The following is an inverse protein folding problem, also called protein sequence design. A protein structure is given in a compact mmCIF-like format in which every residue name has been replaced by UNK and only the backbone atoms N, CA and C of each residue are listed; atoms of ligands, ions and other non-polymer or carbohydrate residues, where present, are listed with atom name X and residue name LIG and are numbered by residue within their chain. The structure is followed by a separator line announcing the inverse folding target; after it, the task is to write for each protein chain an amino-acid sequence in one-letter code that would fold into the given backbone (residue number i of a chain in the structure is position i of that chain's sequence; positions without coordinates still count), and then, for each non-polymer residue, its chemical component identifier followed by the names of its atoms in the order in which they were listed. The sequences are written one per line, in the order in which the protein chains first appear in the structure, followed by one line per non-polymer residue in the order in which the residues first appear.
data_IF_076891220547
#
_entry.id   IF_076891220547
#
_cell.length_a   1.000
_cell.length_b   1.000
_cell.length_c   1.000
_cell.angle_alpha   90.00
_cell.angle_beta   90.00
_cell.angle_gamma   90.00
#
_symmetry.space_group_name_H-M   'P 1'
#
loop_
_entity.id
_entity.type
_entity.pdbx_description
1 polymer ?
#
# COMPACT_ATOMS: atom_id res chain seq x y z
N UNK A 1 -5.96 -2.12 15.63
CA UNK A 1 -6.84 -2.39 14.63
C UNK A 1 -7.71 -2.00 13.61
N UNK A 2 -8.12 -0.84 14.03
CA UNK A 2 -8.88 -0.07 13.30
C UNK A 2 -7.90 0.87 12.35
N UNK A 3 -6.88 0.98 12.31
CA UNK A 3 -6.10 1.33 11.06
C UNK A 3 -5.28 0.05 10.23
N UNK A 4 -5.29 -0.82 10.36
CA UNK A 4 -4.67 -1.68 9.07
C UNK A 4 -5.00 -1.65 8.36
N UNK A 5 -6.23 -1.24 7.82
CA UNK A 5 -6.49 -1.20 6.41
C UNK A 5 -5.76 0.42 5.52
N UNK A 6 -5.62 1.22 6.28
CA UNK A 6 -4.63 1.93 5.86
C UNK A 6 -3.23 1.78 5.58
N UNK A 7 -2.97 0.84 6.14
CA UNK A 7 -1.35 0.05 6.08
C UNK A 7 -1.11 -0.91 4.84
N UNK A 8 -2.26 -1.41 4.72
CA UNK A 8 -2.66 -2.96 3.94
C UNK A 8 -3.01 -1.62 1.91
N UNK A 9 -3.84 -0.88 1.98
CA UNK A 9 -4.18 -0.03 1.06
C UNK A 9 -2.64 1.00 0.32
N UNK A 10 -1.95 1.45 1.42
CA UNK A 10 -0.58 2.22 1.00
C UNK A 10 0.14 1.57 0.70
N UNK A 11 0.56 0.19 1.56
CA UNK A 11 1.64 -1.17 0.51
C UNK A 11 1.36 -1.45 -0.41
N UNK A 12 -0.50 -1.64 -0.86
CA UNK A 12 -0.73 -2.23 -2.10
C UNK A 12 -0.43 -0.60 -3.54
N UNK A 13 -0.81 0.42 -2.88
CA UNK A 13 -0.84 1.50 -4.05
C UNK A 13 0.53 1.85 -3.99
N UNK A 14 1.84 1.54 -3.23
CA UNK A 14 2.99 1.51 -3.38
C UNK A 14 3.51 0.75 -4.78
N UNK A 15 2.97 -0.88 -4.21
CA UNK A 15 3.34 -2.02 -5.13
C UNK A 15 2.86 -1.70 -6.52
N UNK A 16 1.45 -1.52 -6.74
CA UNK A 16 0.92 -0.65 -7.96
C UNK A 16 1.80 0.36 -8.76
N UNK A 17 2.35 0.87 -8.01
CA UNK A 17 3.19 1.88 -8.85
C UNK A 17 4.47 1.27 -8.84
N UNK A 18 5.16 0.64 -8.11
CA UNK A 18 6.68 0.02 -8.49
C UNK A 18 6.71 -1.07 -9.74
N UNK A 19 5.04 -1.55 -9.63
CA UNK A 19 4.62 -3.02 -10.60
C UNK A 19 5.04 -2.33 -12.29
N UNK A 20 4.57 -0.44 -12.30
CA UNK A 20 5.22 -0.10 -13.50
C UNK A 20 6.13 -0.16 -14.16
N UNK A 21 7.40 -0.39 -13.01
CA UNK A 21 8.86 -0.14 -13.09
C UNK A 21 9.06 -1.00 -14.46
N UNK A 22 9.34 -1.38 -15.35
CA UNK A 22 9.89 -2.83 -16.45
C UNK A 22 10.77 -3.19 -15.65
N UNK A 23 12.10 -2.58 -15.09
CA UNK A 23 13.42 -3.07 -14.28
C UNK A 23 13.22 -4.05 -13.20
N UNK A 24 11.72 -3.97 -12.44
CA UNK A 24 11.35 -4.76 -11.38
C UNK A 24 10.43 -5.75 -11.61
N UNK A 25 10.94 -6.89 -10.59
CA UNK A 25 9.69 -7.87 -10.88
C UNK A 25 9.01 -8.13 -9.00
N UNK A 26 8.09 -8.09 -8.94
CA UNK A 26 7.28 -7.27 -7.83
C UNK A 26 6.51 -9.61 -7.38
N UNK A 27 6.85 -9.49 -6.50
CA UNK A 27 5.63 -10.56 -5.75
C UNK A 27 4.19 -9.79 -5.36
N UNK A 28 3.28 -10.78 -5.96
CA UNK A 28 2.15 -10.59 -5.85
C UNK A 28 1.81 -9.92 -4.36
N UNK A 29 0.48 -9.27 -4.31
CA UNK A 29 -0.55 -9.32 -2.79
C UNK A 29 -0.39 -10.37 -1.95
N UNK A 30 -1.20 -11.00 -2.47
CA UNK A 30 -1.50 -12.41 -1.50
C UNK A 30 -0.55 -13.13 -1.00
N UNK A 31 0.75 -13.22 -2.14
CA UNK A 31 2.00 -13.82 -1.70
C UNK A 31 2.90 -13.10 -0.37
N UNK A 32 2.41 -11.85 -0.51
CA UNK A 32 3.47 -11.22 0.27
C UNK A 32 2.76 -10.67 1.64
N UNK A 33 1.47 -10.63 1.52
CA UNK A 33 0.38 -10.33 2.82
C UNK A 33 0.35 -11.38 3.21
N UNK A 34 0.47 -12.65 3.26
CA UNK A 34 0.43 -14.24 3.88
C UNK A 34 1.49 -14.08 4.76
N UNK A 35 2.91 -13.12 5.16
CA UNK A 35 3.56 -12.85 5.95
C UNK A 35 3.21 -11.85 7.21
N UNK A 36 2.66 -11.16 6.41
CA UNK A 36 1.86 -9.88 7.49
C UNK A 36 1.65 -10.41 9.26
N UNK A 37 2.04 -9.69 9.93
CA UNK A 37 1.70 -9.73 11.20
C UNK A 37 2.22 -11.04 11.73
N UNK A 38 3.48 -12.09 11.27
CA UNK A 38 4.43 -13.06 11.09
C UNK A 38 5.66 -12.84 11.85
N UNK A 39 5.96 -13.12 13.02
CA UNK A 39 7.37 -13.10 13.23
C UNK A 39 8.39 -13.86 12.67
N UNK A 40 8.52 -13.73 11.33
CA UNK A 40 9.83 -14.16 10.83
C UNK A 40 10.77 -13.53 10.42
N UNK A 41 12.16 -14.41 10.23
CA UNK A 41 13.13 -13.59 9.80
C UNK A 41 12.90 -13.38 8.89
N UNK A 42 13.35 -12.41 8.26
CA UNK A 42 13.19 -11.51 6.99
C UNK A 42 13.97 -12.12 5.62
N UNK A 43 15.07 -13.50 6.16
CA UNK A 43 15.84 -13.64 4.81
C UNK A 43 15.11 -14.91 4.65
N UNK A 44 14.39 -15.55 5.77
CA UNK A 44 13.23 -16.87 5.90
C UNK A 44 12.26 -16.99 4.56
N UNK A 45 11.66 -15.21 4.72
CA UNK A 45 10.60 -14.52 4.11
C UNK A 45 11.22 -14.46 2.66
N UNK A 46 12.33 -13.39 2.42
CA UNK A 46 12.87 -13.69 1.13
C UNK A 46 13.12 -14.87 0.56
N UNK A 47 13.60 -15.77 1.39
CA UNK A 47 13.74 -17.37 0.40
C UNK A 47 12.65 -17.66 0.00
N UNK A 48 11.32 -18.10 0.78
CA UNK A 48 9.73 -18.22 0.08
C UNK A 48 9.70 -17.74 -0.40
N UNK A 49 9.53 -16.22 -0.69
CA UNK A 49 8.96 -15.46 -2.01
C UNK A 49 9.90 -15.57 -2.92
N UNK A 50 10.83 -15.73 -2.93
CA UNK A 50 12.24 -15.65 -4.12
C UNK A 50 12.72 -13.95 -4.27
N UNK A 51 12.56 -13.31 -3.40
CA UNK A 51 13.18 -11.75 -3.81
C UNK A 51 14.30 -12.16 -2.86
N UNK A 52 14.71 -11.01 -3.86
CA UNK A 52 16.16 -10.32 -3.21
C UNK A 52 15.97 -8.96 -1.97
N UNK A 53 14.88 -8.14 -2.64
CA UNK A 53 14.57 -7.61 -1.52
C UNK A 53 13.36 -7.16 -0.86
N UNK A 54 12.77 -6.90 0.48
CA UNK A 54 11.62 -6.77 1.46
C UNK A 54 11.22 -5.16 1.47
N UNK A 55 10.18 -4.77 0.99
CA UNK A 55 9.82 -3.52 1.54
C UNK A 55 8.65 -3.38 3.00
N UNK A 56 9.18 -3.15 3.68
CA UNK A 56 8.45 -2.95 5.55
C UNK A 56 8.44 -2.02 5.40
N UNK A 57 7.57 -1.83 6.52
CA UNK A 57 6.60 -0.41 7.20
C UNK A 57 5.82 -0.67 8.37
N UNK A 58 5.43 0.53 8.84
CA UNK A 58 4.04 0.89 9.27
C UNK A 58 3.49 2.41 9.45
N UNK A 59 2.02 1.93 9.26
CA UNK A 59 1.40 3.21 9.64
C UNK A 59 0.86 3.88 10.67
N UNK A 60 0.63 4.63 10.96
CA UNK A 60 0.01 5.31 12.25
C UNK A 60 -0.73 6.82 12.09
N UNK A 61 -1.91 6.47 12.28
CA UNK A 61 -2.71 8.02 12.54
C UNK A 61 -3.17 8.34 13.63
N UNK A 62 -2.97 9.70 13.90
CA UNK A 62 -3.11 10.48 15.05
C UNK A 62 -4.56 11.60 14.63
N UNK A 63 -6.22 11.44 14.78
CA UNK A 63 -7.03 12.70 14.11
C UNK A 63 -6.10 12.83 12.27
N UNK A 64 -5.83 13.92 12.16
CA UNK A 64 -5.81 13.96 10.82
C UNK A 64 -4.02 13.97 10.31
N UNK A 65 -3.19 13.59 11.37
CA UNK A 65 -1.95 13.34 11.21
C UNK A 65 -1.37 11.55 11.23
N UNK A 66 -0.63 11.88 9.68
CA UNK A 66 -0.25 10.46 9.23
C UNK A 66 1.22 10.25 9.21
N UNK A 67 1.79 8.98 9.87
CA UNK A 67 3.07 8.66 9.97
C UNK A 67 3.22 7.50 9.37
N UNK A 68 4.08 7.44 8.72
CA UNK A 68 4.27 6.21 8.04
C UNK A 68 5.96 6.17 7.92
N UNK A 69 6.39 4.95 8.41
CA UNK A 69 7.98 4.84 8.32
C UNK A 69 8.10 3.53 7.34
N UNK A 70 9.22 3.24 6.32
CA UNK A 70 8.80 2.41 5.28
C UNK A 70 10.79 2.04 5.73
N UNK A 71 10.96 0.98 5.11
CA UNK A 71 12.50 0.44 5.26
C UNK A 71 12.52 -0.69 4.10
N UNK A 72 13.61 -0.28 3.40
CA UNK A 72 14.05 -1.48 2.39
C UNK A 72 14.95 -2.40 2.55
N UNK A 73 15.13 -3.44 2.92
CA UNK A 73 15.84 -4.83 3.09
C UNK A 73 16.74 -5.73 2.22
N UNK A 74 17.44 -5.76 2.23
CA UNK A 74 18.08 -6.88 1.71
C UNK A 74 17.86 -8.20 2.40
N UNK A 75 17.30 -9.24 1.56
CA UNK A 75 17.25 -10.78 2.07
C UNK A 75 18.04 -11.58 2.37
N UNK A 76 19.46 -11.23 1.61
CA UNK A 76 20.53 -12.01 2.27
C UNK A 76 21.10 -12.00 3.56
N UNK A 77 21.55 -11.04 3.80
CA UNK A 77 21.87 -10.55 4.82
C UNK A 77 21.26 -9.46 6.08
N UNK A 78 20.02 -9.13 5.35
CA UNK A 78 18.89 -8.25 6.34
C UNK A 78 19.44 -6.68 6.57
N UNK A 79 20.44 -6.59 5.92
CA UNK A 79 20.67 -5.51 5.75
C UNK A 79 19.53 -4.43 5.52
N UNK A 80 19.47 -2.78 6.22
CA UNK A 80 19.10 -2.10 5.31
C UNK A 80 19.44 -1.46 4.17
N UNK A 81 18.44 -1.22 3.19
CA UNK A 81 19.39 -0.44 1.59
C UNK A 81 18.88 0.62 2.37
N UNK A 82 17.97 1.15 2.88
CA UNK A 82 17.38 2.39 2.77
C UNK A 82 16.51 2.55 4.50
N UNK A 83 15.75 3.49 5.04
CA UNK A 83 14.66 3.58 5.68
C UNK A 83 14.45 4.94 6.29
N UNK A 84 13.07 5.34 5.84
CA UNK A 84 12.35 6.23 5.92
C UNK A 84 11.46 7.01 6.81
N UNK A 85 11.48 7.99 7.66
CA UNK A 85 10.03 8.38 8.18
C UNK A 85 9.15 9.18 7.51
N UNK A 86 8.14 9.27 7.01
CA UNK A 86 7.61 10.42 6.76
C UNK A 86 6.11 10.69 7.61
N UNK A 87 6.19 12.07 7.80
CA UNK A 87 5.23 12.69 8.80
C UNK A 87 4.49 14.08 7.97
N UNK A 88 3.00 13.78 7.76
CA UNK A 88 2.33 14.66 7.31
C UNK A 88 0.81 14.59 7.21
N UNK A 89 0.81 15.40 6.97
CA UNK A 89 -1.11 15.46 7.46
C UNK A 89 -2.02 14.68 6.23
N UNK A 90 -2.72 13.69 6.84
CA UNK A 90 -3.76 12.63 6.15
C UNK A 90 -3.95 13.21 4.35
N UNK A 91 -4.38 14.05 4.18
CA UNK A 91 -4.69 15.02 2.64
C UNK A 91 -3.58 14.74 2.00
N UNK A 92 -2.10 14.19 2.69
CA UNK A 92 -1.18 14.43 1.59
C UNK A 92 -0.87 12.96 1.14
N UNK A 93 -1.61 11.77 1.73
CA UNK A 93 -1.33 10.46 1.64
C UNK A 93 -0.93 9.61 0.35
N UNK A 94 -1.41 10.51 -0.56
CA UNK A 94 -0.98 10.30 -2.18
C UNK A 94 0.45 10.80 -2.81
N UNK A 95 0.78 12.16 -2.31
CA UNK A 95 1.79 12.38 -1.77
C UNK A 95 3.19 11.40 -1.12
N UNK A 96 2.69 10.79 0.02
CA UNK A 96 3.29 10.26 0.62
C UNK A 96 3.93 8.56 -0.11
N UNK A 97 2.78 8.47 -0.51
CA UNK A 97 2.90 6.87 -1.39
C UNK A 97 4.02 7.59 -2.54
N UNK A 98 3.81 8.34 -3.29
CA UNK A 98 4.43 8.79 -4.66
C UNK A 98 5.84 8.84 -4.11
N UNK A 99 6.10 9.60 -2.63
CA UNK A 99 7.39 10.11 -2.38
C UNK A 99 8.13 8.16 -1.89
N UNK A 100 7.60 7.61 -1.42
CA UNK A 100 7.54 5.95 -1.17
C UNK A 100 8.59 5.50 -2.18
N UNK A 101 7.31 5.54 -3.34
CA UNK A 101 7.71 4.52 -4.18
C UNK A 101 8.56 4.67 -5.40
N UNK A 102 9.16 6.56 -5.15
CA UNK A 102 10.65 7.09 -5.56
C UNK A 102 11.77 6.58 -5.01
N UNK A 103 11.26 6.95 -3.76
CA UNK A 103 13.18 6.92 -2.68
C UNK A 103 13.26 5.19 -2.89
N UNK A 104 12.46 4.53 -2.69
CA UNK A 104 12.52 2.37 -3.15
C UNK A 104 13.01 2.21 -4.42
N UNK A 105 12.72 3.44 -5.40
CA UNK A 105 13.16 3.00 -6.74
C UNK A 105 14.76 3.43 -7.04
N UNK A 106 14.50 4.89 -6.43
CA UNK A 106 16.28 5.26 -6.41
C UNK A 106 17.30 4.82 -5.55
N UNK A 107 16.52 3.93 -4.33
CA UNK A 107 17.19 2.72 -3.17
C UNK A 107 18.03 1.51 -4.50
N UNK A 108 16.85 1.08 -5.35
CA UNK A 108 17.21 0.12 -6.23
C UNK A 108 18.06 0.54 -7.36
N UNK A 109 18.37 1.56 -7.76
CA UNK A 109 19.33 2.64 -8.52
C UNK A 109 18.69 1.58 -9.78
N UNK A 110 17.05 1.87 -9.70
CA UNK A 110 16.49 1.57 -10.89
C UNK A 110 16.10 3.10 -11.55
N UNK A 111 16.54 3.14 -12.55
CA UNK A 111 15.50 4.46 -13.19
C UNK A 111 14.63 4.92 -13.21
N UNK A 112 13.56 5.51 -12.77
CA UNK A 112 12.54 5.99 -13.33
C UNK A 112 12.42 7.02 -14.04
N UNK A 113 12.35 6.63 -14.94
CA UNK A 113 12.25 7.64 -16.37
C UNK A 113 10.79 7.92 -16.51
N UNK A 114 10.37 9.16 -16.00
CA UNK A 114 9.44 9.54 -15.76
C UNK A 114 7.64 8.46 -15.96
N UNK A 115 7.94 7.90 -14.78
CA UNK A 115 6.63 7.19 -14.76
C UNK A 115 5.68 8.10 -14.27
N UNK A 116 4.90 8.35 -14.77
CA UNK A 116 3.53 8.93 -15.02
C UNK A 116 3.05 8.88 -14.00
N UNK A 117 3.28 8.60 -12.66
CA UNK A 117 2.06 8.26 -11.83
C UNK A 117 0.66 8.49 -12.62
N UNK A 118 -0.02 7.00 -12.70
CA UNK A 118 -0.66 7.30 -13.74
C UNK A 118 -2.26 6.88 -12.94
N UNK A 119 -2.34 8.09 -12.29
CA UNK A 119 -3.79 7.89 -11.45
C UNK A 119 -4.94 8.59 -12.22
N UNK A 120 -4.32 8.55 -13.65
CA UNK A 120 -5.97 9.05 -14.83
C UNK A 120 -6.24 7.85 -14.97
N UNK A 121 -6.19 6.07 -14.76
CA UNK A 121 -6.65 5.69 -14.55
C UNK A 121 -8.00 5.10 -13.13
N UNK A 122 -8.50 5.62 -13.17
CA UNK A 122 -10.00 5.59 -12.60
C UNK A 122 -9.68 5.83 -10.60
N UNK A 123 -8.30 6.18 -10.16
CA UNK A 123 -8.04 6.82 -8.90
C UNK A 123 -8.49 8.09 -8.22
N UNK A 124 -8.65 8.06 -7.40
CA UNK A 124 -9.59 9.36 -6.78
C UNK A 124 -8.36 10.14 -5.87
N UNK A 125 -8.68 11.34 -5.79
CA UNK A 125 -7.87 12.42 -5.42
C UNK A 125 -8.38 13.25 -3.59
N UNK A 126 -9.79 12.59 -3.91
CA UNK A 126 -10.44 12.58 -2.59
C UNK A 126 -10.24 11.75 -1.21
N UNK A 127 -10.01 12.26 -0.33
CA UNK A 127 -9.69 11.75 0.67
C UNK A 127 -10.47 10.88 1.69
N UNK A 128 -12.06 11.33 1.05
CA UNK A 128 -13.13 10.56 1.94
C UNK A 128 -13.79 9.50 1.21
N UNK A 129 -13.25 9.64 -0.30
CA UNK A 129 -13.44 8.84 -1.36
C UNK A 129 -12.71 7.64 -1.26
N UNK A 130 -11.45 7.60 -0.95
CA UNK A 130 -9.95 6.82 -0.62
C UNK A 130 -10.54 6.04 0.52
N UNK A 131 -10.87 6.44 1.77
CA UNK A 131 -10.77 6.32 2.83
C UNK A 131 -11.74 4.70 2.95
N UNK A 132 -13.19 5.04 2.44
CA UNK A 132 -14.03 4.39 2.30
C UNK A 132 -13.50 2.94 1.34
N UNK A 133 -12.86 3.58 0.42
CA UNK A 133 -12.26 2.35 -0.80
C UNK A 133 -11.80 1.47 -0.06
N UNK A 134 -10.73 1.92 0.71
CA UNK A 134 -9.76 1.04 1.78
C UNK A 134 -10.60 0.06 2.66
N UNK A 135 -11.79 0.70 3.35
CA UNK A 135 -12.47 0.26 4.01
C UNK A 135 -13.26 -0.82 3.71
N UNK A 136 -13.73 -0.40 2.23
CA UNK A 136 -14.34 -1.79 1.29
C UNK A 136 -13.56 -2.72 0.84
N UNK A 137 -12.30 -2.30 0.64
CA UNK A 137 -11.29 -3.42 0.30
C UNK A 137 -10.63 -4.40 1.52
N UNK A 138 -10.84 -3.93 2.88
CA UNK A 138 -10.30 -4.59 3.70
C UNK A 138 -11.40 -6.00 3.77
N UNK A 139 -12.56 -5.36 4.12
CA UNK A 139 -13.72 -6.46 3.39
C UNK A 139 -13.59 -7.85 2.60
N UNK A 140 -13.47 -6.95 1.62
CA UNK A 140 -12.95 -7.90 0.27
C UNK A 140 -12.70 -8.68 0.98
N UNK A 141 -11.43 -8.64 1.44
CA UNK A 141 -9.98 -9.65 1.59
C UNK A 141 -10.17 -10.09 3.08
N UNK A 142 -11.52 -10.11 3.95
CA UNK A 142 -11.56 -10.74 5.05
C UNK A 142 -12.17 -12.17 4.38
N UNK A 143 -11.95 -12.99 5.20
CA UNK A 143 -12.40 -14.61 5.29
C UNK A 143 -13.98 -14.45 5.70
N UNK A 144 -14.79 -13.35 5.91
CA UNK A 144 -16.14 -13.59 6.83
C UNK A 144 -16.96 -13.31 5.48
N UNK A 145 -17.72 -14.17 4.83
CA UNK A 145 -18.65 -13.74 3.77
C UNK A 145 -20.20 -14.33 4.22
N UNK A 146 -20.81 -13.39 4.96
CA UNK A 146 -22.06 -12.83 5.46
C UNK A 146 -23.25 -12.12 4.90
N UNK A 147 -24.02 -11.73 5.02
CA UNK A 147 -24.83 -10.92 4.69
C UNK A 147 -24.69 -9.32 5.22
N UNK A 148 -24.16 -9.38 6.87
CA UNK A 148 -23.95 -8.20 7.13
C UNK A 148 -22.50 -7.74 6.35
N UNK A 149 -21.67 -8.31 6.22
CA UNK A 149 -20.41 -8.17 5.40
C UNK A 149 -20.62 -7.36 4.14
N UNK A 150 -21.68 -8.21 3.30
CA UNK A 150 -22.34 -7.66 1.87
C UNK A 150 -22.78 -6.58 1.99
N UNK A 151 -24.03 -6.05 2.98
CA UNK A 151 -24.62 -4.88 2.91
C UNK A 151 -22.75 -3.80 3.28
N UNK A 152 -22.44 -4.11 4.46
CA UNK A 152 -21.63 -2.59 4.21
C UNK A 152 -20.53 -3.01 3.45
N UNK A 153 -20.40 -4.14 2.72
CA UNK A 153 -19.32 -3.59 1.31
C UNK A 153 -20.51 -2.35 -0.02
N UNK A 154 -21.38 -2.92 0.26
CA UNK A 154 -22.36 -2.15 -0.69
C UNK A 154 -22.44 -0.67 -0.37
N UNK A 155 -22.81 -0.33 0.77
CA UNK A 155 -22.65 0.51 1.24
C UNK A 155 -21.16 1.73 1.54
N UNK A 156 -20.15 1.13 1.84
CA UNK A 156 -19.02 1.61 1.22
C UNK A 156 -18.64 1.90 0.04
N UNK A 157 -19.38 1.42 -0.83
CA UNK A 157 -18.76 1.50 -2.26
C UNK A 157 -19.91 2.42 -2.52
N UNK A 158 -20.91 2.83 -2.23
CA UNK A 158 -21.69 3.94 -2.55
C UNK A 158 -21.75 5.16 -2.07
N UNK A 159 -20.91 5.25 -0.52
CA UNK A 159 -20.36 6.54 0.09
C UNK A 159 -19.19 6.95 -0.84
N UNK A 160 -18.13 5.49 -1.26
CA UNK A 160 -16.70 5.99 -2.05
C UNK A 160 -17.14 7.30 -3.28
N UNK A 161 -18.09 6.27 -4.40
CA UNK A 161 -18.61 6.93 -5.29
C UNK A 161 -19.78 8.65 -4.86
N UNK A 162 -20.03 8.45 -4.10
CA UNK A 162 -20.83 9.76 -3.76
C UNK A 162 -19.47 11.14 -3.36
N UNK A 163 -18.88 10.86 -2.83
CA UNK A 163 -17.43 11.28 -2.45
C UNK A 163 -17.04 11.85 -3.48
N UNK A 164 -17.07 11.25 -4.58
CA UNK A 164 -16.02 10.58 -5.86
C UNK A 164 -17.14 10.20 -7.01
N UNK A 165 -17.67 10.91 -7.73
CA UNK A 165 -18.39 9.86 -8.84
C UNK A 165 -17.69 9.70 -10.11
N UNK A 166 -16.30 10.07 -9.68
CA UNK A 166 -15.29 9.52 -11.02
C UNK A 166 -14.66 8.83 -10.81
N UNK A 167 -14.89 8.42 -9.38
CA UNK A 167 -14.12 6.92 -9.00
C UNK A 167 -14.24 5.81 -8.96
N UNK A 168 -13.66 5.55 -10.60
CA UNK A 168 -13.89 4.14 -10.97
C UNK A 168 -13.71 2.52 -9.98
N UNK A 169 -12.79 2.82 -9.35
CA UNK A 169 -12.27 1.50 -8.80
C UNK A 169 -13.17 1.43 -7.15
N UNK A 170 -14.20 2.24 -6.95
CA UNK A 170 -15.04 2.16 -6.13
C UNK A 170 -16.26 1.12 -6.81
#
# INVERSE_FOLDING_TARGET
KDQEYLGDGLAEEILNQLAQVPALRLVGRTSSFSFKGKNEDLRTIGGKLGVAHLLEGSVRKDGDQLRVTAQLVRTDDGSHLWSKTYARELRDVFKVQDDIARDVAQALSVKLDAVTLNRAQGGTTNIDAYDRYLRWRQLLFSDTWDAEHDRQRVQLAREAVAFDPKFVLA
#
